data_IF_447192500011
#
_entry.id   IF_447192500011
#
_cell.length_a   1.000
_cell.length_b   1.000
_cell.length_c   1.000
_cell.angle_alpha   90.00
_cell.angle_beta   90.00
_cell.angle_gamma   90.00
#
_symmetry.space_group_name_H-M   'P 1'
#
loop_
_entity.id
_entity.type
_entity.pdbx_description
1 polymer ?
#
# COMPACT_ATOMS: atom_id res chain seq x y z
N UNK A 1 -4.20 -8.62 23.09
CA UNK A 1 -4.69 -10.06 22.40
C UNK A 1 -5.66 -9.53 21.21
N UNK A 2 -7.30 -9.91 21.94
CA UNK A 2 -8.35 -10.07 20.66
C UNK A 2 -8.46 -8.65 20.05
N UNK A 3 -8.37 -7.82 21.00
CA UNK A 3 -8.93 -5.71 20.01
C UNK A 3 -7.66 -5.40 19.37
N UNK A 4 -6.40 -6.29 19.44
CA UNK A 4 -5.31 -5.71 18.55
C UNK A 4 -5.07 -6.49 17.65
N UNK A 5 -5.95 -7.78 17.89
CA UNK A 5 -6.05 -8.87 16.62
C UNK A 5 -7.44 -7.65 15.40
N UNK A 6 -8.28 -7.31 16.10
CA UNK A 6 -9.52 -6.97 15.52
C UNK A 6 -8.74 -5.44 14.69
N UNK A 7 -8.52 -4.96 14.87
CA UNK A 7 -8.06 -3.66 15.17
C UNK A 7 -6.67 -3.53 13.89
N UNK A 8 -5.73 -4.48 14.02
CA UNK A 8 -4.83 -4.75 12.60
C UNK A 8 -5.69 -5.31 11.48
N UNK A 9 -6.62 -6.22 11.90
CA UNK A 9 -7.14 -7.31 10.54
C UNK A 9 -7.96 -5.85 9.91
N UNK A 10 -8.69 -5.19 10.98
CA UNK A 10 -9.42 -4.04 10.08
C UNK A 10 -9.19 -2.88 8.86
N UNK A 11 -7.69 -2.43 9.81
CA UNK A 11 -6.56 -1.64 9.28
C UNK A 11 -6.02 -2.29 7.81
N UNK A 12 -5.78 -3.83 7.96
CA UNK A 12 -5.43 -4.69 6.62
C UNK A 12 -5.78 -4.66 6.19
N UNK A 13 -7.21 -4.89 6.18
CA UNK A 13 -8.15 -5.25 5.01
C UNK A 13 -8.97 -3.87 4.44
N UNK A 14 -8.82 -2.72 4.97
CA UNK A 14 -9.13 -1.38 4.43
C UNK A 14 -7.85 -1.03 3.66
N UNK A 15 -6.52 -1.85 3.97
CA UNK A 15 -5.20 -1.35 3.54
C UNK A 15 -5.51 -1.74 2.05
N UNK A 16 -5.57 -3.41 2.25
CA UNK A 16 -5.61 -4.33 1.08
C UNK A 16 -6.67 -3.98 0.05
N UNK A 17 -8.02 -3.53 0.04
CA UNK A 17 -8.95 -2.98 -0.53
C UNK A 17 -8.69 -1.52 -1.50
N UNK A 18 -7.78 -0.66 -0.61
CA UNK A 18 -7.56 0.94 -1.11
C UNK A 18 -6.34 0.52 -2.33
N UNK A 19 -5.34 -0.08 -1.85
CA UNK A 19 -4.20 -0.77 -2.46
C UNK A 19 -4.64 -1.44 -3.78
N UNK A 20 -5.48 -2.82 -3.41
CA UNK A 20 -5.76 -3.90 -4.06
C UNK A 20 -6.23 -3.37 -5.57
N UNK A 21 -7.39 -1.76 -5.51
CA UNK A 21 -8.10 -1.00 -6.54
C UNK A 21 -7.25 -0.60 -7.18
N UNK A 22 -6.19 0.41 -6.59
CA UNK A 22 -4.82 0.84 -7.65
C UNK A 22 -3.71 -0.20 -8.57
N UNK A 23 -3.90 -0.64 -7.66
CA UNK A 23 -3.22 -2.67 -8.49
C UNK A 23 -3.59 -3.22 -9.31
N UNK A 24 -5.00 -3.30 -9.37
CA UNK A 24 -5.72 -3.64 -11.11
C UNK A 24 -6.14 -2.60 -11.77
N UNK A 25 -5.78 -1.44 -11.80
CA UNK A 25 -6.34 -0.43 -12.85
C UNK A 25 -4.88 -0.17 -12.87
N UNK A 26 -3.57 -0.24 -12.49
CA UNK A 26 -2.32 -0.46 -13.05
C UNK A 26 -1.91 -2.02 -13.37
N UNK A 27 -2.59 -2.80 -13.02
CA UNK A 27 -2.14 -4.37 -14.03
C UNK A 27 -3.22 -4.17 -15.16
N UNK A 28 -4.01 -4.03 -15.33
CA UNK A 28 -4.73 -3.76 -16.70
C UNK A 28 -4.77 -2.59 -17.25
N UNK A 29 -3.48 -1.86 -17.20
CA UNK A 29 -3.15 -0.81 -18.05
C UNK A 29 -4.31 0.45 -18.59
N UNK A 30 -5.59 0.38 -17.18
CA UNK A 30 -6.03 1.76 -17.02
C UNK A 30 -6.18 2.61 -17.65
N UNK A 31 -6.68 3.63 -18.44
CA UNK A 31 -6.22 4.72 -19.34
C UNK A 31 -5.59 5.78 -18.61
N UNK A 32 -6.47 5.90 -16.96
CA UNK A 32 -6.31 6.96 -16.29
C UNK A 32 -4.86 6.32 -15.35
N UNK A 33 -4.44 5.23 -15.71
CA UNK A 33 -3.35 4.84 -14.56
C UNK A 33 -2.35 5.08 -16.15
N UNK A 34 -2.10 4.83 -17.17
CA UNK A 34 -1.30 5.04 -18.06
C UNK A 34 -1.38 6.17 -18.17
N UNK A 35 -2.65 7.34 -18.24
CA UNK A 35 -2.01 8.81 -18.36
C UNK A 35 -1.15 9.42 -17.25
N UNK A 36 -1.63 9.02 -16.06
CA UNK A 36 -1.22 9.58 -14.67
C UNK A 36 0.29 9.21 -15.17
N UNK A 37 1.21 8.36 -15.03
CA UNK A 37 2.25 7.70 -15.41
C UNK A 37 3.10 8.01 -16.33
N UNK A 38 2.25 8.47 -17.92
CA UNK A 38 2.99 9.03 -18.65
C UNK A 38 3.36 10.57 -18.60
N UNK A 39 2.33 11.27 -18.13
CA UNK A 39 2.16 12.75 -17.77
C UNK A 39 3.49 12.99 -16.70
N UNK A 40 4.33 11.76 -16.15
CA UNK A 40 5.17 12.34 -14.89
C UNK A 40 6.37 11.84 -15.79
N UNK A 41 6.20 11.31 -16.85
CA UNK A 41 7.25 11.34 -17.67
C UNK A 41 7.99 9.09 -17.66
N UNK A 42 7.09 8.59 -16.79
CA UNK A 42 7.38 7.51 -17.68
C UNK A 42 7.31 6.63 -18.30
N UNK A 43 7.67 5.25 -18.79
CA UNK A 43 7.05 4.73 -19.65
C UNK A 43 5.17 4.10 -19.41
N UNK A 44 4.95 3.68 -20.74
CA UNK A 44 3.57 2.86 -20.33
C UNK A 44 4.11 1.57 -20.03
N UNK A 45 5.16 0.68 -20.05
CA UNK A 45 5.05 -0.62 -19.85
C UNK A 45 5.40 -0.59 -18.39
N UNK A 46 5.99 0.34 -17.87
CA UNK A 46 5.78 0.46 -16.41
C UNK A 46 4.57 0.10 -15.49
N UNK A 47 3.54 0.60 -16.06
CA UNK A 47 2.14 0.65 -15.55
C UNK A 47 1.88 -0.85 -14.82
N UNK A 48 1.64 -1.58 -15.65
CA UNK A 48 1.34 -2.87 -15.29
C UNK A 48 2.46 -3.37 -14.45
N UNK A 49 3.28 -3.53 -14.34
CA UNK A 49 4.81 -4.02 -13.56
C UNK A 49 4.15 -3.30 -12.28
N UNK A 50 3.89 -2.36 -12.04
CA UNK A 50 3.56 -1.21 -10.79
C UNK A 50 2.30 -2.45 -10.20
N UNK A 51 1.45 -2.52 -11.38
CA UNK A 51 0.30 -3.34 -10.47
C UNK A 51 0.74 -4.07 -10.28
N UNK A 52 1.29 -5.72 -10.65
CA UNK A 52 1.82 -7.18 -10.57
C UNK A 52 2.44 -6.71 -9.30
N UNK A 53 3.17 -5.39 -8.80
CA UNK A 53 3.75 -5.40 -7.47
C UNK A 53 3.23 -5.01 -6.60
N UNK A 54 2.28 -4.33 -6.74
CA UNK A 54 1.10 -4.04 -5.75
C UNK A 54 0.72 -4.70 -5.36
N UNK A 55 -0.10 -5.88 -5.89
CA UNK A 55 -1.34 -6.86 -6.28
C UNK A 55 -0.14 -7.96 -5.13
N UNK A 56 1.18 -7.77 -5.41
CA UNK A 56 1.58 -9.30 -4.63
C UNK A 56 2.27 -8.79 -2.79
N UNK A 57 2.50 -7.38 -3.11
CA UNK A 57 2.50 -7.09 -1.89
C UNK A 57 1.27 -7.16 -0.80
N UNK A 58 -0.04 -6.10 -1.56
CA UNK A 58 -0.97 -6.84 -1.13
C UNK A 58 -1.39 -8.13 -0.32
N UNK A 59 -1.26 -8.87 -1.65
CA UNK A 59 -1.47 -10.28 -0.88
C UNK A 59 -0.19 -10.72 -0.08
N UNK A 60 0.94 -10.35 -0.25
CA UNK A 60 1.78 -10.53 0.93
C UNK A 60 1.12 -10.29 2.78
N UNK A 61 0.94 -9.11 2.57
CA UNK A 61 0.36 -8.61 3.59
C UNK A 61 -1.26 -9.27 4.31
N UNK A 62 -2.08 -9.59 3.63
CA UNK A 62 -2.80 -10.72 3.80
C UNK A 62 -2.47 -11.76 4.27
N UNK A 63 -1.42 -12.46 3.63
CA UNK A 63 -1.70 -14.21 4.52
C UNK A 63 -0.71 -14.10 5.62
N UNK A 64 -1.17 -14.93 6.29
CA UNK A 64 -0.64 -15.23 7.49
C UNK A 64 0.61 -16.23 7.48
N UNK A 65 1.52 -15.97 8.44
CA UNK A 65 2.76 -17.08 8.75
C UNK A 65 4.00 -16.56 8.09
N UNK A 66 4.15 -15.74 7.39
CA UNK A 66 5.39 -15.30 6.28
C UNK A 66 5.91 -13.76 7.17
N UNK A 67 6.53 -13.56 8.34
CA UNK A 67 7.14 -12.30 8.91
C UNK A 67 8.13 -11.94 7.59
N UNK A 68 9.29 -12.17 7.19
CA UNK A 68 9.93 -11.30 6.75
C UNK A 68 9.26 -10.91 5.08
N UNK A 69 8.92 -11.92 4.34
CA UNK A 69 8.03 -11.41 3.43
C UNK A 69 6.93 -10.04 3.38
N UNK A 70 6.23 -10.03 4.82
CA UNK A 70 5.46 -9.10 5.41
C UNK A 70 6.09 -7.34 5.67
N UNK A 71 7.21 -7.79 5.88
CA UNK A 71 8.15 -6.61 6.23
C UNK A 71 8.17 -5.89 4.97
N UNK A 72 9.16 -6.92 3.63
CA UNK A 72 9.15 -6.51 2.44
C UNK A 72 7.77 -5.58 1.53
N UNK A 73 6.43 -6.31 2.54
CA UNK A 73 5.74 -6.08 1.63
C UNK A 73 4.82 -4.43 2.17
N UNK A 74 5.56 -4.77 3.38
CA UNK A 74 5.13 -3.03 3.62
C UNK A 74 5.98 -2.03 3.56
N UNK A 75 7.44 -2.46 3.57
CA UNK A 75 8.05 -1.45 3.15
C UNK A 75 8.06 -1.36 1.56
N UNK A 76 7.19 -2.38 0.46
CA UNK A 76 7.23 -2.09 -0.56
C UNK A 76 5.94 -0.87 -1.00
N UNK A 77 4.97 -1.19 -0.26
CA UNK A 77 3.73 -0.32 -0.19
C UNK A 77 3.89 0.98 0.40
N UNK A 78 5.11 1.39 1.20
CA UNK A 78 5.04 2.25 1.99
C UNK A 78 5.85 3.46 0.68
N UNK A 79 6.61 2.52 0.26
CA UNK A 79 7.69 3.13 -1.11
C UNK A 79 6.73 3.82 -2.57
N UNK A 80 5.95 3.00 -2.31
CA UNK A 80 4.64 3.34 -3.73
C UNK A 80 4.12 4.38 -3.44
N UNK A 81 3.48 4.47 -2.19
CA UNK A 81 2.58 5.46 -1.86
C UNK A 81 2.92 6.80 -1.52
N UNK A 82 4.33 6.63 -0.51
CA UNK A 82 5.06 7.93 -0.49
C UNK A 82 5.74 8.40 -2.13
N UNK A 83 6.17 7.91 -3.02
CA UNK A 83 6.34 7.99 -4.59
C UNK A 83 5.82 8.77 -5.18
N UNK A 84 4.19 7.96 -4.97
CA UNK A 84 3.17 8.64 -5.68
C UNK A 84 2.75 9.83 -4.91
N UNK A 85 2.59 10.36 -3.73
CA UNK A 85 2.56 11.75 -2.89
C UNK A 85 3.44 12.83 -3.42
N UNK A 86 5.17 12.13 -3.27
CA UNK A 86 6.50 12.73 -3.88
C UNK A 86 5.88 13.39 -5.53
N UNK A 87 5.55 12.73 -6.27
CA UNK A 87 5.18 12.85 -8.10
C UNK A 87 3.84 13.86 -7.69
N UNK A 88 2.70 13.57 -6.82
CA UNK A 88 1.89 14.65 -7.25
C UNK A 88 2.57 16.00 -6.94
N UNK A 89 3.33 15.77 -5.99
CA UNK A 89 3.32 17.43 -5.03
C UNK A 89 4.51 17.81 -6.30
N UNK A 90 5.52 17.03 -6.31
CA UNK A 90 6.73 17.79 -7.52
C UNK A 90 6.20 18.17 -8.82
N UNK A 91 5.10 17.57 -9.51
CA UNK A 91 3.91 18.14 -10.32
C UNK A 91 3.40 19.65 -10.52
N UNK A 92 3.15 19.49 -8.77
CA UNK A 92 2.30 20.81 -8.89
C UNK A 92 0.88 20.44 -9.07
N UNK A 93 0.40 19.16 -8.31
CA UNK A 93 -1.30 19.04 -8.30
C UNK A 93 -1.24 19.88 -7.07
N UNK A 94 -2.90 20.05 -7.04
CA UNK A 94 -3.46 20.78 -6.41
C UNK A 94 -3.75 19.76 -4.84
N UNK A 95 -3.70 20.44 -3.48
CA UNK A 95 -4.15 19.87 -2.96
C UNK A 95 -5.36 18.73 -2.51
N UNK A 96 -6.31 19.02 -3.42
CA UNK A 96 -7.14 18.20 -3.25
C UNK A 96 -6.92 16.45 -4.01
N UNK A 97 -5.80 16.56 -4.82
CA UNK A 97 -5.12 14.98 -5.35
C UNK A 97 -4.33 14.83 -4.49
N UNK A 98 -3.03 15.56 -3.96
CA UNK A 98 -2.48 14.61 -3.14
C UNK A 98 -2.56 14.41 -1.42
N UNK A 99 -3.43 15.61 -1.16
CA UNK A 99 -4.32 15.60 0.08
C UNK A 99 -4.91 14.01 0.41
N UNK A 100 -6.05 13.26 -0.70
CA UNK A 100 -6.38 12.05 -0.96
C UNK A 100 -5.69 11.05 -0.39
N UNK A 101 -4.32 11.02 -0.79
CA UNK A 101 -3.21 10.01 -0.30
C UNK A 101 -2.46 9.91 0.96
N UNK A 102 -3.33 10.86 2.25
CA UNK A 102 -2.59 11.07 3.47
C UNK A 102 -3.19 9.76 4.32
N UNK A 103 -4.87 9.82 4.06
CA UNK A 103 -5.78 8.65 4.46
C UNK A 103 -4.84 7.30 4.37
N UNK A 104 -4.65 7.08 3.02
CA UNK A 104 -3.98 5.89 2.55
C UNK A 104 -2.25 5.82 3.44
N UNK A 105 -1.37 6.81 3.47
CA UNK A 105 -0.17 6.48 4.35
C UNK A 105 -0.40 6.65 5.34
N UNK A 106 -1.38 6.60 6.79
CA UNK A 106 -1.83 6.59 8.26
C UNK A 106 -2.48 5.42 7.70
N UNK A 107 -3.08 4.89 7.16
CA UNK A 107 -3.63 3.59 7.16
C UNK A 107 -2.78 2.39 7.14
N UNK A 108 -1.58 2.59 6.31
CA UNK A 108 -0.69 1.85 5.85
C UNK A 108 0.82 1.91 7.08
N UNK A 109 0.48 3.14 7.92
CA UNK A 109 1.31 3.09 9.60
C UNK A 109 0.87 2.52 10.46
N UNK A 110 -0.78 2.63 10.49
CA UNK A 110 -1.83 2.42 11.43
C UNK A 110 -1.19 0.52 11.55
N UNK A 111 -1.84 -0.09 10.01
CA UNK A 111 -1.63 -1.03 9.60
C UNK A 111 -0.30 -1.89 10.07
N UNK A 112 1.02 -1.43 10.25
CA UNK A 112 2.39 -1.95 10.22
C UNK A 112 2.30 -1.68 11.59
N UNK A 113 2.27 -0.43 12.34
CA UNK A 113 2.22 -0.21 13.48
C UNK A 113 1.23 -1.79 14.25
N UNK A 114 -0.10 -1.40 13.79
CA UNK A 114 -0.69 -2.94 14.97
C UNK A 114 -0.25 -4.41 14.22
N UNK A 115 0.45 -4.59 13.70
CA UNK A 115 1.10 -5.52 12.91
C UNK A 115 2.41 -6.11 14.06
N UNK A 116 3.62 -5.23 14.29
CA UNK A 116 3.91 -5.27 15.06
C UNK A 116 3.52 -5.32 16.61
N UNK A 117 2.90 -4.41 16.96
CA UNK A 117 2.12 -4.48 18.29
C UNK A 117 1.44 -5.74 18.42
N UNK A 118 1.13 -6.87 17.59
CA UNK A 118 0.27 -8.18 17.68
C UNK A 118 1.49 -8.85 17.87
N UNK A 119 2.41 -9.00 17.14
CA UNK A 119 3.66 -9.73 17.12
C UNK A 119 4.61 -9.84 18.21
N UNK A 120 4.66 -8.83 19.18
CA UNK A 120 5.06 -8.65 20.66
C UNK A 120 4.05 -8.74 21.70
N UNK A 121 2.80 -8.77 21.53
CA UNK A 121 2.37 -9.57 22.41
C UNK A 121 1.87 -11.05 22.56
N UNK A 122 2.36 -11.85 21.17
CA UNK A 122 2.16 -13.07 21.10
C UNK A 122 3.79 -13.84 21.64
N UNK A 123 4.42 -12.79 21.32
CA UNK A 123 6.15 -13.43 22.08
C UNK A 123 6.32 -13.36 23.17
N UNK A 124 5.22 -12.12 23.92
CA UNK A 124 5.41 -12.49 25.59
C UNK A 124 4.59 -13.77 25.89
N UNK A 125 3.38 -14.18 25.55
CA UNK A 125 3.06 -15.45 25.79
C UNK A 125 3.32 -16.74 26.05
N UNK A 126 4.58 -16.76 25.53
CA UNK A 126 5.22 -17.99 25.81
C UNK A 126 6.45 -17.65 26.65
#
# INVERSE_FOLDING_TARGET
>A
MKKTKIIYWVLTGLLAAMMGIGAVYDLISAPEAVAHITRIGYPEYIVPFLGAAKLLGVIAILVPGYPRIKEWAYAGLAYDLIGAFYSHVSFGDGADVWGGMIPGLLLLAASYYYYHKRQSEVSRSY
#
